data_IF_563046453299
#
_entry.id   IF_563046453299
#
_cell.length_a   1.000
_cell.length_b   1.000
_cell.length_c   1.000
_cell.angle_alpha   90.00
_cell.angle_beta   90.00
_cell.angle_gamma   90.00
#
_symmetry.space_group_name_H-M   'P 1'
#
loop_
_entity.id
_entity.type
_entity.pdbx_description
1 polymer ?
#
# COMPACT_ATOMS: atom_id res chain seq x y z
N UNK A 1 -12.41 -25.52 4.93
CA UNK A 1 -11.32 -25.86 3.76
C UNK A 1 -10.61 -24.05 3.10
N UNK A 2 -9.33 -24.37 2.65
CA UNK A 2 -9.17 -23.04 2.10
C UNK A 2 -8.60 -21.81 3.40
N UNK A 3 -8.27 -22.15 4.88
CA UNK A 3 -7.33 -21.46 5.81
C UNK A 3 -6.16 -20.83 4.78
N UNK A 4 -6.22 -21.65 3.55
CA UNK A 4 -4.65 -21.34 2.96
C UNK A 4 -4.33 -20.47 1.76
N UNK A 5 -5.56 -19.96 1.36
CA UNK A 5 -5.29 -18.59 0.31
C UNK A 5 -5.18 -19.38 -1.14
N UNK A 6 -4.31 -18.78 -1.73
CA UNK A 6 -4.37 -19.24 -3.22
C UNK A 6 -3.10 -19.98 -3.34
N UNK A 7 -3.89 -21.12 -3.58
CA UNK A 7 -3.11 -22.27 -4.29
C UNK A 7 -1.87 -22.44 -5.42
N UNK A 8 -0.71 -22.87 -5.36
CA UNK A 8 0.40 -22.92 -6.60
C UNK A 8 -0.80 -23.25 -7.83
N UNK A 9 -1.55 -24.05 -8.19
CA UNK A 9 -2.58 -24.37 -9.01
C UNK A 9 -3.17 -23.29 -9.88
N UNK A 10 -3.28 -22.17 -9.04
CA UNK A 10 -4.44 -21.38 -9.49
C UNK A 10 -3.74 -20.13 -10.02
N UNK A 11 -1.71 -19.73 -9.83
CA UNK A 11 -1.00 -18.84 -10.45
C UNK A 11 -0.35 -19.37 -11.67
N UNK A 12 0.42 -20.76 -11.37
CA UNK A 12 0.91 -21.44 -12.02
C UNK A 12 0.38 -22.31 -13.46
N UNK A 13 -1.25 -21.73 -13.67
CA UNK A 13 -2.22 -21.99 -14.72
C UNK A 13 -2.08 -20.99 -15.67
N UNK A 14 -2.12 -19.93 -15.23
CA UNK A 14 -1.98 -18.51 -15.94
C UNK A 14 -1.22 -18.93 -17.48
N UNK A 15 -1.71 -19.28 -18.33
CA UNK A 15 -0.75 -18.99 -19.40
C UNK A 15 -0.37 -17.95 -20.26
N UNK A 16 -1.65 -17.00 -19.55
CA UNK A 16 -1.17 -15.27 -20.50
C UNK A 16 -2.37 -14.62 -19.90
N UNK A 17 -1.87 -13.29 -20.08
CA UNK A 17 -2.59 -11.93 -19.71
C UNK A 17 -3.14 -11.49 -21.02
N UNK A 18 -4.51 -10.32 -21.08
CA UNK A 18 -5.04 -10.18 -21.98
C UNK A 18 -5.04 -8.56 -21.92
N UNK A 19 -4.46 -7.78 -22.33
CA UNK A 19 -3.63 -6.32 -22.00
C UNK A 19 -4.74 -5.79 -23.45
N UNK A 20 -5.07 -4.10 -23.14
CA UNK A 20 -5.31 -3.69 -24.59
C UNK A 20 -4.15 -3.14 -24.92
N UNK A 21 -4.00 -3.46 -26.00
CA UNK A 21 -2.34 -2.44 -26.73
C UNK A 21 -2.15 -1.22 -26.87
N UNK A 22 -2.83 -0.57 -26.73
CA UNK A 22 -3.00 1.04 -26.23
C UNK A 22 -2.67 1.07 -25.56
N UNK A 23 -3.36 0.98 -24.29
CA UNK A 23 -3.13 1.05 -22.65
C UNK A 23 -2.06 0.01 -21.73
N UNK A 24 -1.76 -1.28 -22.72
CA UNK A 24 -1.04 -2.16 -21.66
C UNK A 24 -1.93 -2.47 -20.16
N UNK A 25 -3.01 -1.50 -20.23
CA UNK A 25 -3.60 -2.09 -18.96
C UNK A 25 -4.93 -3.36 -19.29
N UNK A 26 -5.11 -4.45 -18.20
CA UNK A 26 -6.55 -4.73 -18.10
C UNK A 26 -7.74 -4.01 -19.00
N UNK A 27 -8.85 -4.74 -20.11
CA UNK A 27 -9.81 -4.37 -20.44
C UNK A 27 -10.90 -4.19 -19.24
N UNK A 28 -11.54 -2.55 -19.03
CA UNK A 28 -12.50 -2.23 -17.96
C UNK A 28 -13.37 -3.47 -18.17
N UNK A 29 -13.93 -3.57 -19.04
CA UNK A 29 -15.14 -4.75 -19.05
C UNK A 29 -14.89 -6.30 -19.11
N UNK A 30 -13.20 -6.76 -18.91
CA UNK A 30 -12.29 -8.04 -18.37
C UNK A 30 -11.96 -7.70 -16.98
N UNK A 31 -11.76 -7.90 -15.76
CA UNK A 31 -11.54 -7.61 -15.08
C UNK A 31 -11.34 -9.18 -13.89
N UNK A 32 -9.81 -9.04 -13.39
CA UNK A 32 -9.84 -10.28 -12.79
C UNK A 32 -9.38 -11.33 -13.89
N UNK A 33 -9.96 -12.33 -13.46
CA UNK A 33 -9.88 -14.19 -14.10
C UNK A 33 -10.46 -13.29 -15.97
N UNK A 34 -10.98 -12.77 -16.21
CA UNK A 34 -11.81 -12.55 -17.50
C UNK A 34 -10.42 -11.95 -18.39
N UNK A 35 -9.61 -11.59 -17.69
CA UNK A 35 -8.23 -11.29 -18.24
C UNK A 35 -7.30 -11.89 -18.41
N UNK A 36 -7.42 -13.29 -17.86
CA UNK A 36 -6.76 -14.17 -17.73
C UNK A 36 -6.56 -15.35 -18.95
N UNK A 37 -5.71 -16.28 -19.45
CA UNK A 37 -6.47 -17.33 -19.82
C UNK A 37 -5.32 -18.01 -19.50
N UNK A 38 -6.30 -19.30 -18.85
CA UNK A 38 -6.06 -20.63 -17.84
C UNK A 38 -6.09 -21.52 -18.75
N UNK A 39 -4.59 -22.85 -18.68
CA UNK A 39 -4.03 -23.75 -19.33
C UNK A 39 -4.40 -24.59 -18.12
N UNK A 40 -5.70 -25.74 -18.69
CA UNK A 40 -5.93 -27.20 -17.61
C UNK A 40 -5.69 -27.98 -18.66
N UNK A 41 -4.16 -28.75 -19.04
CA UNK A 41 -3.96 -30.03 -19.27
C UNK A 41 -4.89 -31.10 -19.28
N UNK A 42 -5.17 -32.36 -19.81
CA UNK A 42 -5.99 -33.43 -19.29
C UNK A 42 -5.40 -33.70 -17.99
N UNK A 43 -6.12 -35.04 -17.51
CA UNK A 43 -5.81 -35.15 -16.32
C UNK A 43 -4.74 -36.18 -15.51
N UNK A 44 -3.87 -36.49 -16.93
CA UNK A 44 -3.01 -37.26 -17.04
C UNK A 44 -1.45 -36.19 -17.22
N UNK A 45 -1.87 -34.89 -17.46
CA UNK A 45 -0.44 -33.87 -17.94
C UNK A 45 -0.96 -32.95 -17.52
N UNK A 46 -0.31 -32.75 -16.14
CA UNK A 46 -0.68 -31.28 -14.87
C UNK A 46 0.81 -30.58 -15.96
N UNK A 47 0.34 -29.13 -16.36
CA UNK A 47 1.16 -28.49 -16.71
C UNK A 47 1.25 -27.42 -14.93
N UNK A 48 2.31 -26.95 -14.95
CA UNK A 48 2.75 -25.68 -14.33
C UNK A 48 3.82 -24.46 -15.43
N UNK A 49 3.41 -23.44 -15.08
CA UNK A 49 4.10 -22.88 -15.81
C UNK A 49 4.96 -22.09 -15.03
N UNK A 50 6.01 -22.21 -15.13
CA UNK A 50 7.38 -21.39 -14.05
C UNK A 50 8.33 -20.28 -15.27
N UNK A 51 9.11 -18.94 -14.49
CA UNK A 51 9.84 -18.61 -15.16
C UNK A 51 11.16 -18.91 -15.35
N UNK A 52 11.47 -20.23 -15.38
CA UNK A 52 12.73 -21.11 -16.17
C UNK A 52 12.48 -22.17 -17.21
N UNK A 53 13.45 -21.91 -17.82
CA UNK A 53 13.70 -22.72 -19.36
C UNK A 53 14.08 -23.96 -19.49
N UNK A 54 14.75 -24.12 -18.25
CA UNK A 54 15.88 -25.57 -17.78
C UNK A 54 14.70 -26.65 -17.11
N UNK A 55 13.52 -26.71 -17.35
CA UNK A 55 12.45 -27.64 -16.64
C UNK A 55 12.11 -28.62 -17.75
N UNK A 56 12.75 -29.51 -18.09
CA UNK A 56 12.14 -30.73 -18.94
C UNK A 56 10.81 -31.24 -18.21
N UNK A 57 9.63 -31.28 -18.58
CA UNK A 57 8.29 -31.82 -18.14
C UNK A 57 7.67 -32.69 -19.41
N UNK A 58 8.23 -32.78 -20.52
CA UNK A 58 7.86 -33.34 -21.83
C UNK A 58 6.70 -32.63 -22.02
N UNK A 59 6.90 -31.19 -22.00
CA UNK A 59 6.06 -29.60 -22.52
C UNK A 59 6.58 -28.95 -22.06
N UNK A 60 6.90 -28.26 -22.97
CA UNK A 60 7.54 -26.30 -22.72
C UNK A 60 6.39 -25.94 -21.52
N UNK A 61 7.02 -25.82 -20.19
CA UNK A 61 6.48 -24.92 -19.34
C UNK A 61 7.13 -23.56 -18.75
N UNK A 62 8.31 -22.82 -19.44
CA UNK A 62 8.73 -21.95 -19.67
C UNK A 62 7.51 -20.84 -19.64
N UNK A 63 7.41 -19.66 -19.15
CA UNK A 63 6.99 -18.93 -18.96
C UNK A 63 7.63 -17.18 -18.60
N UNK A 64 8.07 -16.79 -19.73
CA UNK A 64 8.80 -15.51 -19.25
C UNK A 64 7.82 -14.39 -18.51
N UNK A 65 6.66 -14.54 -18.87
CA UNK A 65 5.56 -13.39 -18.18
C UNK A 65 5.18 -13.65 -16.61
N UNK A 66 5.68 -14.93 -15.93
CA UNK A 66 5.91 -14.61 -14.61
C UNK A 66 6.97 -14.05 -13.83
N UNK A 67 7.53 -13.43 -14.84
CA UNK A 67 9.32 -12.41 -14.10
C UNK A 67 8.74 -11.14 -14.14
N UNK A 68 7.69 -10.76 -15.46
CA UNK A 68 7.14 -9.46 -15.65
C UNK A 68 5.59 -9.16 -14.52
N UNK A 69 5.55 -7.46 -14.44
CA UNK A 69 4.50 -6.78 -13.70
C UNK A 69 3.06 -7.53 -14.09
N UNK A 70 3.17 -7.30 -15.98
CA UNK A 70 1.60 -7.99 -16.66
C UNK A 70 1.32 -8.98 -15.98
N UNK A 71 1.61 -9.68 -15.44
CA UNK A 71 1.47 -10.72 -14.70
C UNK A 71 0.10 -10.34 -13.41
N UNK A 72 0.48 -9.12 -12.53
CA UNK A 72 -0.15 -9.16 -11.36
C UNK A 72 -1.06 -8.18 -12.05
N UNK A 73 -1.01 -7.76 -13.21
CA UNK A 73 -2.48 -6.78 -13.78
C UNK A 73 -3.23 -7.16 -13.90
N UNK A 74 -3.93 -8.31 -13.67
CA UNK A 74 -5.45 -9.01 -13.65
C UNK A 74 -5.86 -8.87 -12.53
N UNK A 75 -4.90 -8.72 -11.12
CA UNK A 75 -5.41 -8.73 -9.93
C UNK A 75 -5.59 -7.30 -9.10
N UNK A 76 -4.28 -6.71 -9.84
CA UNK A 76 -4.26 -5.85 -8.76
C UNK A 76 -4.73 -4.09 -10.20
N UNK A 77 -5.31 -4.64 -10.83
CA UNK A 77 -6.20 -3.09 -11.67
C UNK A 77 -7.59 -3.54 -12.21
N UNK A 78 -8.37 -2.93 -11.36
CA UNK A 78 -9.86 -2.92 -11.39
C UNK A 78 -10.24 -1.65 -11.66
N UNK A 79 -11.46 -1.16 -12.36
CA UNK A 79 -12.20 0.10 -12.07
C UNK A 79 -13.93 -0.63 -11.83
N UNK A 80 -14.25 -0.05 -10.85
CA UNK A 80 -15.44 -0.26 -10.53
C UNK A 80 -16.38 0.98 -10.64
N UNK A 81 -17.34 1.17 -11.07
CA UNK A 81 -18.57 2.01 -11.28
C UNK A 81 -17.53 3.42 -12.22
N UNK A 82 -16.93 3.61 -12.96
CA UNK A 82 -15.99 4.62 -13.13
C UNK A 82 -14.62 4.84 -12.50
N UNK A 83 -14.32 3.72 -11.26
CA UNK A 83 -13.44 4.65 -10.56
C UNK A 83 -12.53 4.02 -10.33
N UNK A 84 -10.84 3.58 -10.27
CA UNK A 84 -10.07 2.56 -10.49
C UNK A 84 -9.72 2.50 -8.87
N UNK A 85 -10.41 1.43 -8.44
CA UNK A 85 -10.29 0.97 -6.95
C UNK A 85 -8.99 -0.09 -6.21
N UNK A 86 -8.81 -0.76 -7.03
CA UNK A 86 -7.97 -1.70 -7.60
C UNK A 86 -6.76 -1.17 -8.74
N UNK A 87 -5.64 -0.48 -8.40
CA UNK A 87 -5.09 0.19 -9.17
C UNK A 87 -3.85 0.45 -9.25
N UNK A 88 -2.90 -0.41 -8.48
CA UNK A 88 -1.49 -0.50 -8.45
C UNK A 88 -0.90 -0.81 -9.47
N UNK A 89 -1.20 -1.34 -10.71
CA UNK A 89 -0.84 -1.96 -11.90
C UNK A 89 -0.45 -0.53 -12.96
N UNK A 90 -1.62 0.26 -12.68
CA UNK A 90 -1.51 1.08 -13.40
C UNK A 90 -0.66 2.25 -12.90
N UNK A 91 -0.81 2.88 -11.59
CA UNK A 91 0.18 3.41 -10.64
C UNK A 91 1.44 3.15 -11.20
N UNK A 92 1.77 1.95 -11.00
CA UNK A 92 3.67 1.36 -10.90
C UNK A 92 3.55 1.56 -12.46
N UNK A 93 2.71 1.35 -13.60
CA UNK A 93 3.01 1.59 -14.75
C UNK A 93 3.47 3.05 -15.15
N UNK A 94 2.39 3.86 -14.89
CA UNK A 94 2.90 5.22 -14.70
C UNK A 94 4.29 6.06 -14.04
N UNK A 95 4.75 5.32 -12.94
CA UNK A 95 6.45 5.32 -12.54
C UNK A 95 6.75 5.21 -13.55
N UNK A 96 8.28 5.71 -12.65
CA UNK A 96 9.73 5.50 -13.79
C UNK A 96 10.03 4.32 -13.21
N UNK A 97 9.53 3.57 -12.31
CA UNK A 97 9.72 1.73 -11.94
C UNK A 97 8.91 0.71 -12.83
N UNK A 98 8.34 1.06 -13.60
CA UNK A 98 7.56 0.56 -15.23
C UNK A 98 8.86 0.79 -16.28
N UNK A 99 10.11 1.47 -16.18
CA UNK A 99 10.82 1.58 -17.19
C UNK A 99 11.78 0.25 -17.32
N UNK A 100 12.20 -0.41 -18.30
CA UNK A 100 12.20 -1.95 -18.80
C UNK A 100 14.03 -2.01 -18.63
N UNK A 101 14.34 -0.77 -18.52
CA UNK A 101 15.97 -0.75 -18.27
C UNK A 101 16.73 -0.59 -16.71
N UNK A 102 16.35 -0.06 -15.88
CA UNK A 102 16.35 0.66 -15.12
C UNK A 102 15.41 0.11 -13.64
N UNK A 103 13.76 0.25 -14.06
CA UNK A 103 12.62 -0.03 -13.36
C UNK A 103 13.20 -1.32 -12.16
N UNK A 104 12.49 -1.40 -11.64
CA UNK A 104 11.61 -3.06 -10.76
C UNK A 104 10.12 -3.36 -11.39
N UNK A 105 10.04 -4.82 -11.01
CA UNK A 105 9.04 -4.98 -11.28
C UNK A 105 8.30 -5.45 -10.10
N UNK A 106 6.98 -5.82 -9.86
CA UNK A 106 6.12 -5.94 -8.46
C UNK A 106 6.96 -7.28 -8.05
N UNK A 107 7.24 -8.33 -8.68
CA UNK A 107 8.09 -9.23 -7.90
C UNK A 107 9.30 -9.18 -7.58
N UNK A 108 10.45 -8.27 -7.80
CA UNK A 108 11.33 -7.64 -7.17
C UNK A 108 11.38 -6.83 -5.99
N UNK A 109 10.47 -6.52 -5.63
CA UNK A 109 9.56 -5.72 -3.63
C UNK A 109 9.00 -6.85 -3.58
N UNK A 110 7.88 -7.38 -3.89
CA UNK A 110 6.98 -8.38 -3.43
C UNK A 110 7.41 -9.66 -3.52
N UNK A 111 8.72 -10.37 -4.08
CA UNK A 111 8.61 -11.74 -4.16
C UNK A 111 10.49 -12.01 -4.13
N UNK A 112 11.43 -10.95 -3.31
CA UNK A 112 12.67 -11.18 -3.02
C UNK A 112 12.82 -12.42 -2.43
N UNK A 113 14.09 -13.23 -3.33
CA UNK A 113 14.74 -14.01 -2.87
C UNK A 113 14.99 -13.53 -1.20
N UNK A 114 15.06 -14.64 -0.73
CA UNK A 114 15.30 -15.23 0.75
C UNK A 114 16.91 -15.36 1.49
N UNK A 115 17.61 -15.65 0.24
CA UNK A 115 18.92 -16.78 0.29
C UNK A 115 19.03 -17.85 0.84
N UNK A 116 17.31 -18.51 1.15
CA UNK A 116 17.18 -19.54 1.77
C UNK A 116 17.03 -20.61 0.99
N UNK A 117 15.90 -20.36 0.17
CA UNK A 117 14.87 -20.96 -0.62
C UNK A 117 15.60 -21.30 -1.67
N UNK A 118 15.96 -22.69 -1.87
CA UNK A 118 16.67 -23.03 -3.03
C UNK A 118 15.74 -24.07 -3.93
N UNK A 119 14.37 -24.78 -3.55
CA UNK A 119 13.48 -25.33 -4.48
C UNK A 119 12.30 -25.25 -3.68
N UNK A 120 11.56 -25.35 -4.33
CA UNK A 120 9.52 -24.85 -4.24
C UNK A 120 9.27 -26.57 -4.21
N UNK A 121 9.68 -27.32 -4.32
CA UNK A 121 9.40 -28.50 -5.18
C UNK A 121 9.92 -30.11 -4.76
N UNK A 122 10.77 -30.16 -3.46
CA UNK A 122 11.73 -30.81 -3.21
C UNK A 122 11.06 -32.40 -3.13
N UNK A 123 11.90 -33.15 -3.67
CA UNK A 123 11.12 -34.53 -4.26
C UNK A 123 10.22 -34.80 -5.23
N UNK A 124 9.44 -33.97 -5.42
CA UNK A 124 8.14 -33.64 -6.84
C UNK A 124 9.27 -33.03 -8.07
N UNK A 125 10.06 -33.55 -8.19
CA UNK A 125 10.82 -32.63 -9.45
C UNK A 125 11.22 -31.52 -9.62
N UNK A 126 10.95 -30.85 -8.49
CA UNK A 126 11.75 -29.30 -8.55
C UNK A 126 13.64 -29.60 -8.55
N UNK A 127 14.44 -28.15 -8.98
CA UNK A 127 15.37 -28.50 -9.34
C UNK A 127 15.80 -27.55 -7.94
N UNK A 128 17.26 -27.88 -7.80
CA UNK A 128 17.78 -26.69 -7.17
C UNK A 128 18.93 -25.58 -7.32
N UNK A 129 18.51 -24.46 -7.21
CA UNK A 129 18.74 -23.17 -7.66
C UNK A 129 19.88 -22.85 -6.34
N UNK A 130 20.43 -21.24 -7.03
CA UNK A 130 20.93 -20.66 -6.63
C UNK A 130 19.82 -19.65 -5.74
N UNK A 131 19.95 -19.95 -4.12
CA UNK A 131 18.97 -19.27 -3.31
C UNK A 131 18.40 -17.48 -4.06
N UNK A 132 19.54 -17.04 -4.46
CA UNK A 132 19.63 -15.45 -3.96
C UNK A 132 18.51 -15.45 -5.54
N UNK A 133 18.38 -16.18 -6.85
CA UNK A 133 17.87 -16.05 -8.10
C UNK A 133 15.97 -16.23 -7.86
N UNK A 134 15.60 -17.22 -6.68
CA UNK A 134 14.64 -18.22 -6.47
C UNK A 134 13.22 -16.68 -5.42
N UNK A 135 12.63 -16.22 -6.36
CA UNK A 135 11.34 -15.52 -5.77
C UNK A 135 10.57 -16.20 -4.94
N UNK A 136 10.73 -15.45 -3.82
CA UNK A 136 9.44 -16.10 -2.56
C UNK A 136 8.42 -16.21 -3.07
N UNK A 137 7.21 -16.51 -1.90
CA UNK A 137 5.96 -16.71 -2.53
C UNK A 137 5.20 -15.41 -1.10
N UNK A 138 6.19 -14.95 -0.81
CA UNK A 138 5.55 -14.09 0.66
C UNK A 138 4.59 -13.28 0.99
N UNK A 139 5.03 -12.43 -0.69
CA UNK A 139 3.98 -11.26 -0.73
C UNK A 139 3.92 -10.40 0.01
N UNK A 140 4.68 -9.79 0.68
CA UNK A 140 4.67 -9.16 1.75
C UNK A 140 3.57 -7.55 1.23
N UNK A 141 2.97 -7.06 2.01
CA UNK A 141 1.44 -6.02 1.72
C UNK A 141 1.36 -5.22 2.90
N UNK A 142 0.45 -5.10 3.02
CA UNK A 142 -0.27 -4.20 3.88
C UNK A 142 -0.40 -4.43 5.54
N UNK A 143 0.10 -5.50 5.98
CA UNK A 143 0.47 -6.38 7.08
C UNK A 143 1.68 -6.64 7.59
N UNK A 144 2.37 -6.28 6.64
CA UNK A 144 3.65 -6.60 6.94
C UNK A 144 4.46 -5.14 7.23
N UNK A 145 5.53 -5.19 8.55
CA UNK A 145 5.69 -4.05 9.11
C UNK A 145 6.84 -3.23 8.19
N UNK A 146 7.50 -4.22 8.00
CA UNK A 146 8.86 -3.69 7.77
C UNK A 146 8.57 -3.35 6.11
N UNK A 147 8.11 -3.75 5.61
CA UNK A 147 7.41 -3.35 4.46
C UNK A 147 6.85 -1.91 4.40
N UNK A 148 6.09 -1.65 5.27
CA UNK A 148 5.42 -0.69 5.46
C UNK A 148 6.37 0.65 6.13
N UNK A 149 7.49 -0.02 6.94
CA UNK A 149 8.58 1.17 7.45
C UNK A 149 9.42 1.46 6.28
N UNK A 150 9.62 1.05 5.40
CA UNK A 150 10.39 1.19 4.12
C UNK A 150 9.34 1.63 2.92
N UNK A 151 8.62 2.07 2.91
CA UNK A 151 7.55 2.43 1.73
C UNK A 151 7.62 4.11 1.30
N UNK A 152 8.21 4.94 2.60
CA UNK A 152 8.55 6.01 1.91
C UNK A 152 9.49 6.88 3.06
N UNK A 153 9.44 7.98 2.94
CA UNK A 153 10.87 9.04 3.80
C UNK A 153 10.32 9.88 4.37
N UNK A 154 10.06 10.02 5.50
CA UNK A 154 9.61 11.39 6.53
C UNK A 154 10.62 12.41 6.79
N UNK A 155 10.75 13.72 6.66
CA UNK A 155 11.44 14.79 6.77
C UNK A 155 10.51 15.55 7.84
N UNK A 156 10.86 15.82 8.96
CA UNK A 156 10.81 17.22 10.00
C UNK A 156 11.08 17.93 10.90
N UNK A 157 10.95 19.10 10.24
CA UNK A 157 11.69 20.57 10.62
C UNK A 157 10.87 21.07 12.16
N UNK A 158 11.39 21.49 13.18
CA UNK A 158 10.77 22.18 14.48
C UNK A 158 11.64 23.30 14.45
N UNK A 159 11.19 24.97 14.51
CA UNK A 159 11.78 25.88 14.82
C UNK A 159 10.83 26.62 15.84
N UNK A 160 11.43 27.56 16.69
CA UNK A 160 10.56 28.79 16.99
C UNK A 160 10.71 29.69 15.82
N UNK A 161 9.32 30.63 16.09
CA UNK A 161 9.60 31.33 14.48
C UNK A 161 8.70 32.73 15.39
N UNK A 162 9.48 33.60 15.96
CA UNK A 162 8.56 34.49 17.04
C UNK A 162 7.99 34.71 17.77
N UNK A 163 6.88 34.18 18.09
CA UNK A 163 6.15 33.89 19.73
C UNK A 163 5.57 32.59 19.18
N UNK A 164 6.12 31.79 18.16
CA UNK A 164 4.80 30.59 17.76
C UNK A 164 6.13 29.66 17.43
N UNK A 165 6.03 27.95 17.82
CA UNK A 165 6.35 27.25 17.02
C UNK A 165 5.73 26.46 16.11
N UNK A 166 6.74 26.55 15.06
CA UNK A 166 6.61 25.93 13.76
C UNK A 166 7.06 24.64 13.24
N UNK A 167 6.32 23.67 12.92
CA UNK A 167 6.73 22.46 12.36
C UNK A 167 6.36 22.10 11.36
N UNK A 168 7.36 21.82 10.50
CA UNK A 168 6.98 21.38 8.69
C UNK A 168 7.44 19.77 8.55
N UNK A 169 6.98 19.09 7.89
CA UNK A 169 6.38 18.04 7.96
C UNK A 169 6.85 17.70 6.45
N UNK A 170 7.57 16.68 5.98
CA UNK A 170 7.53 16.70 4.01
C UNK A 170 7.68 14.74 4.58
N UNK A 171 6.52 14.43 3.43
CA UNK A 171 6.61 13.04 2.98
C UNK A 171 6.85 12.44 1.65
N UNK A 172 7.29 11.71 1.47
CA UNK A 172 7.44 11.43 -0.01
C UNK A 172 7.63 9.94 -0.15
N UNK A 173 6.95 9.63 -1.04
CA UNK A 173 6.97 8.03 -1.37
C UNK A 173 7.83 7.62 -2.55
N UNK A 174 9.42 7.64 -1.75
CA UNK A 174 10.96 7.24 -2.71
C UNK A 174 10.97 5.89 -2.72
N UNK A 175 10.28 4.97 -1.98
CA UNK A 175 10.66 3.60 -2.02
C UNK A 175 9.67 3.01 -2.61
N UNK A 176 8.15 3.58 -3.54
CA UNK A 176 7.64 2.92 -3.88
C UNK A 176 7.08 2.84 -5.55
N UNK A 177 6.75 1.41 -6.24
CA UNK A 177 6.29 2.48 -7.74
C UNK A 177 4.74 2.68 -7.36
N UNK A 178 4.01 2.72 -6.91
CA UNK A 178 2.86 2.81 -7.06
C UNK A 178 2.39 3.75 -5.46
N UNK A 179 1.14 4.27 -5.83
CA UNK A 179 0.69 5.46 -4.35
C UNK A 179 1.10 4.70 -3.30
N UNK A 180 1.19 5.22 -2.74
CA UNK A 180 1.25 5.05 -0.91
C UNK A 180 -0.26 5.88 0.39
N UNK A 181 -1.12 4.47 0.32
CA UNK A 181 -1.16 3.39 0.33
C UNK A 181 -1.90 3.05 -1.24
N UNK A 182 -2.20 1.75 -1.51
CA UNK A 182 -2.87 1.79 -2.68
C UNK A 182 -3.93 0.69 -2.43
N UNK A 183 -4.44 0.22 -3.99
CA UNK A 183 -5.78 -0.55 -3.74
C UNK A 183 -6.72 -0.34 -2.70
N UNK A 184 -7.33 -1.36 -2.15
CA UNK A 184 -8.50 -0.82 -1.08
C UNK A 184 -8.30 0.36 -0.78
N UNK A 185 -10.03 0.67 -0.61
CA UNK A 185 -10.43 2.38 -0.29
C UNK A 185 -10.28 2.14 1.13
N UNK A 186 -10.32 1.40 1.57
CA UNK A 186 -10.39 1.33 3.09
C UNK A 186 -9.06 1.96 3.97
N UNK A 187 -7.87 1.37 3.09
CA UNK A 187 -6.62 1.68 3.70
C UNK A 187 -5.81 3.43 3.52
N UNK A 188 -5.54 3.61 4.31
CA UNK A 188 -5.26 4.98 4.62
C UNK A 188 -3.70 5.32 5.78
N UNK A 189 -2.91 6.58 5.14
CA UNK A 189 -2.24 7.07 6.11
C UNK A 189 -2.78 8.08 7.31
N UNK A 190 -1.99 8.04 8.07
CA UNK A 190 -2.77 9.38 9.53
C UNK A 190 -0.93 9.79 9.87
N UNK A 191 -0.83 11.46 9.71
CA UNK A 191 -0.23 11.72 9.69
C UNK A 191 -0.81 12.87 11.22
N UNK A 192 0.21 12.34 12.72
CA UNK A 192 -0.72 13.01 13.68
C UNK A 192 1.37 13.77 14.31
N UNK A 193 0.60 15.00 14.35
CA UNK A 193 1.54 15.85 14.84
C UNK A 193 1.46 16.87 16.21
N UNK A 194 2.05 16.44 17.52
CA UNK A 194 2.03 16.68 18.96
C UNK A 194 2.93 17.63 19.12
N UNK A 195 2.49 18.81 19.73
CA UNK A 195 3.65 19.69 20.38
C UNK A 195 3.28 20.01 21.71
N UNK A 196 4.28 19.53 22.39
CA UNK A 196 4.14 19.71 24.37
C UNK A 196 5.39 20.72 24.75
N UNK A 197 5.42 21.25 26.00
CA UNK A 197 6.45 22.12 26.65
C UNK A 197 6.97 20.86 27.27
N UNK A 198 7.94 21.28 28.57
CA UNK A 198 8.94 20.62 28.81
C UNK A 198 8.24 19.84 30.33
N UNK A 199 7.37 20.49 30.60
CA UNK A 199 6.36 19.66 31.64
C UNK A 199 4.99 18.20 31.08
N UNK A 200 5.24 18.18 29.45
CA UNK A 200 4.73 17.55 28.75
C UNK A 200 2.65 17.77 28.72
N UNK A 201 2.52 18.86 28.84
CA UNK A 201 1.22 19.91 28.75
C UNK A 201 1.46 19.97 27.11
N UNK A 202 0.08 19.51 26.28
CA UNK A 202 0.20 19.62 24.97
C UNK A 202 0.00 21.67 24.44
N UNK A 203 0.43 21.62 23.94
CA UNK A 203 0.58 23.66 23.13
C UNK A 203 -0.63 23.53 22.34
N UNK A 204 -1.07 24.12 22.09
CA UNK A 204 -2.76 24.81 21.41
C UNK A 204 -1.97 25.36 19.96
N UNK A 205 -2.67 24.33 19.06
CA UNK A 205 -2.89 24.48 17.88
C UNK A 205 -2.96 25.67 17.52
N UNK A 206 -2.29 26.53 16.27
CA UNK A 206 -2.96 27.81 16.06
C UNK A 206 -3.45 27.78 14.87
N UNK A 207 -2.68 26.93 13.92
CA UNK A 207 -2.36 27.11 12.42
C UNK A 207 -2.49 25.65 11.87
N UNK A 208 -2.42 25.24 10.35
CA UNK A 208 -2.20 24.06 9.95
C UNK A 208 -3.86 23.07 10.31
N UNK A 209 -3.76 21.77 9.34
CA UNK A 209 -4.44 21.17 8.73
C UNK A 209 -5.07 20.43 10.36
N UNK A 210 -5.97 19.42 10.64
CA UNK A 210 -6.49 18.50 11.19
C UNK A 210 -7.32 17.72 10.39
N UNK A 211 -7.31 16.34 11.33
CA UNK A 211 -7.59 15.25 11.09
C UNK A 211 -9.17 15.51 10.55
N UNK A 212 -9.24 14.18 9.67
CA UNK A 212 -11.16 14.34 9.65
C UNK A 212 -12.18 13.67 10.52
N UNK A 213 -13.26 13.69 10.31
CA UNK A 213 -14.23 13.01 11.40
C UNK A 213 -13.71 11.60 11.48
N UNK A 214 -13.74 11.07 10.09
CA UNK A 214 -13.14 10.05 9.85
C UNK A 214 -12.43 9.26 10.22
N UNK A 215 -11.64 9.91 10.22
CA UNK A 215 -9.91 9.60 11.82
C UNK A 215 -10.37 8.88 12.83
N UNK A 216 -11.58 8.70 13.36
CA UNK A 216 -12.29 8.70 14.65
C UNK A 216 -12.23 9.57 15.50
N UNK A 217 -13.94 9.63 16.17
CA UNK A 217 -14.11 10.47 17.09
C UNK A 217 -14.19 9.54 18.29
N UNK A 218 -13.23 10.04 19.71
CA UNK A 218 -13.09 9.84 20.49
C UNK A 218 -12.12 9.83 21.73
N UNK A 219 -11.73 9.17 22.42
CA UNK A 219 -10.37 9.15 23.11
C UNK A 219 -9.15 8.50 21.92
N UNK A 220 -8.44 9.59 22.17
CA UNK A 220 -6.84 8.95 21.24
C UNK A 220 -6.03 8.02 21.51
N UNK A 221 -6.30 7.58 22.81
CA UNK A 221 -5.65 6.03 23.20
C UNK A 221 -6.69 5.12 23.07
N UNK A 222 -7.81 5.04 22.13
CA UNK A 222 -8.19 4.33 21.26
C UNK A 222 -8.04 4.88 19.35
N UNK A 223 -7.27 5.22 19.63
CA UNK A 223 -6.79 5.33 17.74
C UNK A 223 -7.84 6.05 17.31
N UNK A 224 -8.88 6.95 18.07
CA UNK A 224 -9.75 8.13 17.76
C UNK A 224 -8.76 9.59 17.69
N UNK A 225 -8.46 9.68 16.69
CA UNK A 225 -7.28 11.13 15.94
C UNK A 225 -8.47 12.02 15.17
N UNK A 226 -9.48 12.20 14.99
CA UNK A 226 -10.38 13.17 15.00
C UNK A 226 -10.07 14.79 15.54
N UNK A 227 -9.60 16.16 14.53
CA UNK A 227 -9.48 17.20 14.92
C UNK A 227 -8.20 17.66 15.28
N UNK A 228 -7.10 16.46 16.12
CA UNK A 228 -6.38 16.37 16.23
C UNK A 228 -5.59 17.32 15.05
N UNK A 229 -4.06 18.02 15.38
CA UNK A 229 -3.46 18.38 14.52
C UNK A 229 -2.56 17.33 13.84
N UNK A 230 -2.50 17.23 12.17
CA UNK A 230 -2.37 15.76 11.42
C UNK A 230 -2.85 16.14 9.92
N UNK A 231 -2.71 15.06 9.19
CA UNK A 231 -3.07 15.11 7.91
C UNK A 231 -3.47 13.46 7.70
N UNK A 232 -4.60 13.49 6.74
CA UNK A 232 -4.47 12.06 6.25
C UNK A 232 -4.98 11.83 4.86
N UNK A 233 -4.44 10.55 4.75
CA UNK A 233 -4.21 10.53 3.17
C UNK A 233 -4.93 9.06 2.73
N UNK A 234 -5.73 9.45 1.64
CA UNK A 234 -6.87 8.52 1.47
C UNK A 234 -7.38 8.62 0.53
N UNK A 235 -8.11 7.51 -0.38
CA UNK A 235 -8.60 7.28 -1.35
C UNK A 235 -10.06 7.57 -0.61
N UNK A 236 -10.97 8.45 -0.79
CA UNK A 236 -12.26 8.79 -0.18
C UNK A 236 -13.35 8.32 -1.19
N UNK A 237 -14.04 7.36 -1.28
CA UNK A 237 -15.42 7.20 -1.65
C UNK A 237 -17.05 7.78 -1.09
N UNK A 238 -17.51 7.68 -1.93
CA UNK A 238 -18.77 8.13 -1.25
C UNK A 238 -19.66 6.96 -2.20
N UNK A 239 -20.62 5.81 -1.63
CA UNK A 239 -21.66 4.99 -1.67
C UNK A 239 -22.60 5.41 -2.21
N UNK A 240 -23.41 5.25 -3.22
CA UNK A 240 -24.54 6.20 -3.61
C UNK A 240 -25.55 6.12 -3.14
N UNK A 241 -26.11 4.61 -2.72
CA UNK A 241 -27.41 4.65 -2.19
C UNK A 241 -27.65 4.73 -0.75
N UNK A 242 -26.93 4.59 -0.17
CA UNK A 242 -26.82 4.54 1.77
C UNK A 242 -26.22 6.34 1.93
N UNK A 243 -25.54 6.75 1.03
CA UNK A 243 -24.48 8.34 1.13
C UNK A 243 -23.24 8.47 2.03
N UNK A 244 -23.23 6.91 2.39
CA UNK A 244 -21.87 6.45 3.39
C UNK A 244 -20.28 7.02 2.64
N UNK A 245 -20.07 8.13 3.60
CA UNK A 245 -18.52 8.80 2.97
C UNK A 245 -17.72 8.55 4.68
N UNK A 246 -16.73 7.85 4.03
CA UNK A 246 -16.00 6.93 3.20
C UNK A 246 -16.55 6.05 3.45
N UNK A 247 -16.21 4.95 2.39
CA UNK A 247 -16.75 3.65 2.46
C UNK A 247 -16.33 2.67 1.31
N UNK A 248 -15.32 1.33 2.23
CA UNK A 248 -15.24 0.57 1.13
C UNK A 248 -16.25 -0.16 0.88
N UNK A 249 -17.25 -0.39 0.27
CA UNK A 249 -18.14 -0.94 -0.77
C UNK A 249 -18.55 -0.37 -1.99
N UNK A 250 -16.80 -0.51 -2.70
CA UNK A 250 -16.86 -0.28 -4.28
C UNK A 250 -17.48 -1.14 -5.19
N UNK A 251 -18.07 -2.46 -4.40
CA UNK A 251 -19.06 -3.33 -5.04
C UNK A 251 -20.56 -2.71 -5.51
N UNK A 252 -20.79 -1.61 -4.84
CA UNK A 252 -22.03 -0.68 -4.79
C UNK A 252 -21.70 0.48 -5.74
N UNK A 253 -22.55 0.86 -6.03
CA UNK A 253 -22.33 2.28 -6.65
C UNK A 253 -21.48 3.27 -6.34
N UNK A 254 -20.11 3.94 -6.31
CA UNK A 254 -19.89 5.12 -5.98
C UNK A 254 -18.97 5.70 -6.56
N UNK A 255 -18.69 6.84 -6.20
CA UNK A 255 -17.96 7.95 -6.62
C UNK A 255 -16.69 8.42 -5.66
N UNK A 256 -16.06 9.11 -6.82
CA UNK A 256 -14.67 9.56 -5.86
C UNK A 256 -14.85 10.93 -5.67
N UNK A 257 -14.48 11.04 -4.05
CA UNK A 257 -15.06 12.24 -3.23
C UNK A 257 -13.39 13.02 -3.04
N UNK A 258 -12.49 12.35 -2.67
CA UNK A 258 -11.05 12.99 -2.79
C UNK A 258 -10.08 11.81 -2.90
N UNK A 259 -9.12 12.16 -3.64
CA UNK A 259 -7.45 10.93 -3.92
C UNK A 259 -6.54 11.45 -2.99
N UNK A 260 -5.87 11.61 -2.36
CA UNK A 260 -4.86 12.12 -1.74
C UNK A 260 -3.97 11.57 -1.37
N UNK A 261 -3.40 10.13 -1.68
CA UNK A 261 -2.47 9.53 -1.81
C UNK A 261 -1.03 9.94 -2.62
N UNK A 262 0.00 9.92 -1.83
CA UNK A 262 1.05 9.84 -2.48
C UNK A 262 1.90 9.10 -3.46
N UNK A 263 1.97 9.88 -4.87
CA UNK A 263 2.08 8.66 -5.65
C UNK A 263 3.37 8.53 -5.53
N UNK A 264 3.69 7.62 -6.40
CA UNK A 264 5.08 7.37 -6.74
C UNK A 264 6.01 8.98 -7.15
N UNK A 265 7.46 8.81 -6.13
CA UNK A 265 7.84 10.07 -6.06
C UNK A 265 7.68 11.62 -6.11
N UNK A 266 6.20 11.54 -5.42
CA UNK A 266 5.03 12.52 -4.87
C UNK A 266 5.64 12.95 -3.49
N UNK A 267 6.07 13.90 -3.16
CA UNK A 267 6.26 14.68 -1.88
C UNK A 267 5.02 15.58 -1.93
N UNK A 268 4.65 15.21 -0.14
CA UNK A 268 3.56 16.43 0.30
C UNK A 268 4.13 16.76 1.55
N UNK A 269 3.99 18.01 1.56
CA UNK A 269 4.35 18.99 2.55
C UNK A 269 3.14 20.34 3.24
N UNK A 270 3.67 19.67 4.86
CA UNK A 270 2.79 20.51 5.91
C UNK A 270 3.02 21.00 6.67
N UNK A 271 2.47 21.93 7.21
CA UNK A 271 2.73 23.22 8.21
C UNK A 271 2.10 23.13 9.56
N UNK A 272 2.51 23.32 10.47
CA UNK A 272 1.97 23.09 11.62
C UNK A 272 2.39 24.21 12.87
N UNK A 273 1.81 25.47 12.96
CA UNK A 273 1.83 26.51 13.89
C UNK A 273 1.44 26.01 15.72
N UNK A 274 1.85 26.01 16.55
CA UNK A 274 1.45 26.00 17.81
C UNK A 274 2.13 27.01 18.86
N UNK A 275 1.12 27.17 19.62
CA UNK A 275 1.38 27.81 21.00
C UNK A 275 3.38 28.24 21.59
N UNK A 276 3.93 29.52 21.27
CA UNK A 276 5.47 29.00 22.53
C UNK A 276 4.67 28.27 23.57
N UNK A 277 5.68 27.83 23.77
CA UNK A 277 6.08 27.22 25.39
C UNK A 277 5.82 28.88 26.60
N UNK A 278 5.02 28.49 27.59
CA UNK A 278 5.63 29.36 28.23
C UNK A 278 7.00 29.79 28.57
N UNK A 279 7.67 28.74 28.96
CA UNK A 279 9.05 28.24 29.71
C UNK A 279 9.61 27.62 28.70
N UNK A 280 10.88 27.54 29.07
CA UNK A 280 11.54 26.38 28.43
C UNK A 280 11.44 25.98 27.15
N UNK A 281 12.05 24.56 27.02
CA UNK A 281 11.77 24.06 25.73
C UNK A 281 10.75 23.33 25.19
N UNK A 282 10.29 23.02 23.75
CA UNK A 282 9.16 22.39 23.17
C UNK A 282 9.42 21.10 22.73
N UNK A 283 8.96 20.01 22.69
CA UNK A 283 8.89 19.08 22.31
C UNK A 283 8.28 18.38 21.47
N UNK A 284 8.66 18.02 20.12
CA UNK A 284 7.57 17.77 19.44
C UNK A 284 7.54 16.35 18.36
N UNK A 285 6.55 15.59 18.57
CA UNK A 285 6.70 14.24 18.11
C UNK A 285 5.48 14.38 17.23
N UNK A 286 6.32 13.69 15.93
CA UNK A 286 5.55 13.35 14.80
C UNK A 286 5.65 12.07 14.26
N UNK A 287 4.31 11.15 14.32
CA UNK A 287 4.38 10.38 13.79
C UNK A 287 3.22 9.49 12.36
N UNK A 288 4.08 8.82 11.51
CA UNK A 288 2.95 8.49 10.37
C UNK A 288 2.24 6.84 10.75
N UNK A 289 1.22 6.89 10.76
CA UNK A 289 0.43 5.71 10.73
C UNK A 289 0.02 5.34 9.90
N UNK A 290 -0.04 3.47 9.44
CA UNK A 290 -0.70 2.80 8.27
C UNK A 290 -2.16 2.42 8.97
N UNK A 291 -3.22 3.01 8.31
CA UNK A 291 -4.78 1.93 9.02
C UNK A 291 -5.39 1.63 8.08
N UNK A 292 -5.27 0.12 8.20
CA UNK A 292 -6.07 -0.94 7.04
C UNK A 292 -7.83 -0.57 6.66
N UNK A 293 -8.26 0.25 7.92
CA UNK A 293 -9.14 0.09 7.36
C UNK A 293 -9.73 1.15 8.99
N UNK A 294 -11.38 2.14 7.89
CA UNK A 294 -11.43 3.63 8.70
C UNK A 294 -11.95 2.66 10.07
N UNK A 295 -11.75 3.85 11.17
CA UNK A 295 -12.25 3.21 13.10
C UNK A 295 -13.84 2.99 12.79
N UNK A 296 -14.62 3.53 12.58
CA UNK A 296 -16.03 3.50 12.65
C UNK A 296 -16.35 1.57 11.91
N UNK A 297 -15.50 1.49 10.78
CA UNK A 297 -16.14 0.01 10.39
C UNK A 297 -14.99 -1.09 11.18
N UNK A 298 -14.18 -0.81 11.31
CA UNK A 298 -13.31 -1.72 12.19
C UNK A 298 -14.18 -1.96 13.86
N UNK A 299 -14.55 -0.63 14.10
CA UNK A 299 -15.24 -0.71 15.45
C UNK A 299 -16.85 -1.43 15.26
N UNK A 300 -17.21 -0.95 14.44
CA UNK A 300 -18.55 -1.72 14.11
C UNK A 300 -18.79 -3.46 14.16
N UNK A 301 -17.23 -3.83 13.18
CA UNK A 301 -17.25 -5.41 13.11
C UNK A 301 -16.38 -6.20 14.22
N UNK A 302 -15.86 -5.06 14.85
CA UNK A 302 -15.38 -5.31 15.90
C UNK A 302 -13.96 -6.56 15.63
N UNK A 303 -13.26 -5.78 14.62
CA UNK A 303 -11.38 -6.28 14.16
C UNK A 303 -10.72 -5.39 15.04
N UNK A 304 -10.18 -6.71 15.02
CA UNK A 304 -8.65 -6.14 15.88
C UNK A 304 -7.52 -6.02 14.65
N UNK A 305 -7.36 -4.41 14.58
CA UNK A 305 -6.59 -4.14 13.45
C UNK A 305 -5.85 -2.76 13.98
N UNK A 306 -4.43 -3.24 14.88
CA UNK A 306 -3.90 -1.90 15.18
C UNK A 306 -3.70 -0.99 14.17
N UNK A 307 -3.33 0.77 14.54
CA UNK A 307 -2.59 1.28 13.45
C UNK A 307 -1.11 1.06 13.60
N UNK A 308 -0.25 0.73 11.99
CA UNK A 308 1.06 0.26 12.20
C UNK A 308 2.04 1.49 11.62
N UNK A 309 2.99 1.28 12.83
CA UNK A 309 4.07 2.38 12.64
C UNK A 309 5.13 2.32 11.35
N UNK A 310 4.71 3.49 10.70
CA UNK A 310 6.08 3.60 9.48
C UNK A 310 6.61 4.84 9.43
N UNK A 311 6.62 5.88 10.27
CA UNK A 311 7.70 6.85 10.55
C UNK A 311 7.41 7.63 11.54
N UNK A 312 8.31 7.81 12.28
CA UNK A 312 8.56 8.59 13.57
C UNK A 312 9.72 9.86 13.80
N UNK A 313 8.80 10.95 14.04
CA UNK A 313 10.14 11.92 14.62
C UNK A 313 10.07 12.40 15.83
N UNK A 314 11.27 12.42 16.62
CA UNK A 314 10.83 13.63 18.03
C UNK A 314 11.89 14.45 17.63
N UNK A 315 11.85 15.75 17.65
CA UNK A 315 12.45 16.84 17.97
C UNK A 315 12.25 17.85 19.40
N UNK A 316 13.36 18.23 19.64
CA UNK A 316 13.23 19.33 21.04
C UNK A 316 13.71 20.67 20.31
N UNK A 317 12.78 21.32 21.04
CA UNK A 317 13.26 22.93 19.91
C UNK A 317 13.64 23.85 21.73
N UNK A 318 14.69 24.59 21.30
CA UNK A 318 15.12 25.29 22.87
C UNK A 318 14.15 26.52 22.51
#
# INVERSE_FOLDING_TARGET
MNALGSHCDFCHKIAAVKLNPDSGLPYENMPGVLSMAMMRPSPQRQIFFGPYDDVDAGTDTYLPLQRRSEYCAPCHMANFWGVPIYASFAEWKASTYSDPETGQTCQDCHMKPDGVTSNFAPGRAGQERNPDEVFTHNFPGASDEELLRNAVTMTTTARMEENALVVRVSITNDKTGHHVPTDSPLRHLILLVKASDADGNLLRQLAGPTLPEWAGVGDPGQGNYADLPGKAFAKVLLELWTEITPTGAYWNPTRLVSDNRLAAFATDASVYTFAAPAEGQAMVEVTLLFRRAFKALTDQKGWDSPDLLMEQAVLRVP
#
